data_IF_386807116931
#
_entry.id   IF_386807116931
#
_cell.length_a   1.000
_cell.length_b   1.000
_cell.length_c   1.000
_cell.angle_alpha   90.00
_cell.angle_beta   90.00
_cell.angle_gamma   90.00
#
_symmetry.space_group_name_H-M   'P 1'
#
loop_
_entity.id
_entity.type
_entity.pdbx_description
1 polymer ?
#
# COMPACT_ATOMS: atom_id res chain seq x y z
N UNK A 1 2.41 0.59 -9.40
CA UNK A 1 1.84 0.09 -8.22
C UNK A 1 2.54 -1.36 -7.90
N UNK A 2 2.86 -1.62 -6.32
CA UNK A 2 3.36 -3.00 -6.53
C UNK A 2 2.89 -3.70 -5.53
N UNK A 3 2.79 -4.63 -6.36
CA UNK A 3 1.50 -6.20 -6.14
C UNK A 3 2.16 -6.72 -5.05
N UNK A 4 2.40 -7.36 -3.96
CA UNK A 4 3.20 -8.33 -2.95
C UNK A 4 2.19 -9.12 -2.02
N UNK A 5 2.76 -9.83 -1.49
CA UNK A 5 2.15 -10.67 -0.36
C UNK A 5 2.11 -9.99 0.80
N UNK A 6 3.01 -8.90 1.07
CA UNK A 6 3.71 -8.23 2.48
C UNK A 6 3.93 -6.64 2.28
N UNK A 7 2.97 -5.87 2.13
CA UNK A 7 2.70 -4.41 1.81
C UNK A 7 3.43 -3.38 3.30
N UNK A 8 3.84 -2.60 3.33
CA UNK A 8 4.75 -1.50 4.41
C UNK A 8 4.50 -0.46 3.99
N UNK A 9 4.46 0.25 5.20
CA UNK A 9 4.24 1.42 4.83
C UNK A 9 5.99 2.47 4.25
N UNK A 10 6.10 2.88 3.37
CA UNK A 10 7.29 3.32 2.84
C UNK A 10 8.22 4.71 3.43
N UNK A 11 7.30 5.49 3.81
CA UNK A 11 7.60 6.37 4.78
C UNK A 11 6.89 7.04 5.15
N UNK A 12 6.49 8.36 6.18
CA UNK A 12 5.44 9.12 7.20
C UNK A 12 4.08 9.52 6.28
N UNK A 13 4.38 9.28 5.16
CA UNK A 13 2.92 9.57 4.86
C UNK A 13 2.02 8.80 3.89
N UNK A 14 2.63 7.70 3.81
CA UNK A 14 1.35 6.59 3.85
C UNK A 14 0.66 5.86 4.48
N UNK A 15 -0.38 5.86 4.36
CA UNK A 15 -1.68 4.93 4.58
C UNK A 15 -1.81 3.80 4.27
N UNK A 16 -2.03 2.92 5.57
CA UNK A 16 -2.53 1.49 5.08
C UNK A 16 -4.18 1.44 5.44
N UNK A 17 -4.61 0.51 3.75
CA UNK A 17 -6.22 0.63 4.24
C UNK A 17 -7.09 -0.58 3.38
N UNK A 18 -7.87 -0.84 4.17
CA UNK A 18 -8.35 -2.41 3.76
C UNK A 18 -9.52 -2.29 2.85
N UNK A 19 -9.65 -2.71 1.59
CA UNK A 19 -10.92 -2.70 0.77
C UNK A 19 -11.02 -4.32 0.17
N UNK A 20 -12.28 -4.62 0.42
CA UNK A 20 -12.40 -5.74 0.00
C UNK A 20 -12.33 -6.95 0.38
N UNK A 21 -11.47 -7.00 1.66
CA UNK A 21 -10.49 -8.17 2.14
C UNK A 21 -8.69 -7.83 1.80
N UNK A 22 -8.61 -6.83 1.09
CA UNK A 22 -7.23 -6.46 0.52
C UNK A 22 -6.62 -5.48 0.81
N UNK A 23 -5.26 -5.22 1.62
CA UNK A 23 -4.69 -4.41 2.39
C UNK A 23 -3.85 -3.80 0.79
N UNK A 24 -4.18 -2.49 1.20
CA UNK A 24 -3.83 -1.77 0.24
C UNK A 24 -2.71 -0.11 1.20
N UNK A 25 -1.91 -0.09 0.60
CA UNK A 25 -0.87 1.07 0.96
C UNK A 25 -1.12 2.06 0.00
N UNK A 26 -1.61 3.43 0.35
CA UNK A 26 -1.94 4.85 -0.54
C UNK A 26 -0.88 5.93 0.46
N UNK A 27 -0.07 6.47 -1.05
CA UNK A 27 0.70 7.49 -0.29
C UNK A 27 0.60 8.53 -1.74
N UNK A 28 1.57 9.62 -1.45
CA UNK A 28 1.49 10.88 -2.26
C UNK A 28 2.36 10.47 -3.11
N UNK A 29 3.00 9.39 -2.87
CA UNK A 29 4.50 9.28 -3.90
C UNK A 29 3.72 8.25 -4.38
N UNK A 30 3.58 8.21 -6.22
CA UNK A 30 2.66 6.70 -6.81
C UNK A 30 3.49 5.86 -6.79
N UNK A 31 5.02 5.63 -5.93
CA UNK A 31 6.03 5.23 -6.09
C UNK A 31 5.44 3.82 -4.99
N UNK A 32 5.20 4.65 -4.16
CA UNK A 32 4.99 3.68 -2.96
C UNK A 32 3.53 3.40 -2.67
N UNK A 33 2.73 3.01 -3.57
CA UNK A 33 1.20 2.38 -4.18
C UNK A 33 1.77 1.24 -3.61
N UNK A 34 0.94 0.11 -3.13
CA UNK A 34 0.91 -1.15 -2.83
C UNK A 34 -0.48 -1.83 -2.35
N UNK A 35 -0.06 -2.66 -3.21
CA UNK A 35 -1.55 -3.79 -2.96
C UNK A 35 -0.96 -5.42 -2.51
N UNK A 36 -2.07 -5.93 -1.36
CA UNK A 36 -1.58 -7.31 -1.10
C UNK A 36 -2.12 -7.63 -2.18
N UNK A 37 -1.63 -8.76 -2.57
CA UNK A 37 -1.53 -9.93 -3.59
C UNK A 37 -1.20 -11.25 -3.29
#
# INVERSE_FOLDING_TARGET
>A
MKVRASVKKICSKCKIILRRGVVRVLCENPRHKQRQG
#
